data_IF_418474167754
#
_entry.id   IF_418474167754
#
_cell.length_a   1.000
_cell.length_b   1.000
_cell.length_c   1.000
_cell.angle_alpha   90.00
_cell.angle_beta   90.00
_cell.angle_gamma   90.00
#
_symmetry.space_group_name_H-M   'P 1'
#
loop_
_entity.id
_entity.type
_entity.pdbx_description
1 polymer ?
#
# COMPACT_ATOMS: atom_id res chain seq x y z
N UNK A 1 -20.45 -19.58 15.40
CA UNK A 1 -19.90 -18.38 15.05
C UNK A 1 -19.93 -18.24 13.32
N UNK A 2 -20.87 -17.84 13.12
CA UNK A 2 -21.10 -17.71 11.52
C UNK A 2 -21.23 -16.02 11.25
N UNK A 3 -20.28 -15.14 10.54
CA UNK A 3 -20.17 -13.92 10.33
C UNK A 3 -20.88 -13.75 9.50
N UNK A 4 -22.39 -13.46 9.48
CA UNK A 4 -23.26 -12.35 9.06
C UNK A 4 -23.26 -11.54 9.35
N UNK A 5 -23.96 -10.38 8.45
CA UNK A 5 -24.00 -8.82 8.59
C UNK A 5 -22.27 -8.22 8.62
N UNK A 6 -22.25 -7.78 7.23
CA UNK A 6 -21.74 -6.53 7.22
C UNK A 6 -22.74 -5.61 6.69
N UNK A 7 -23.65 -4.83 7.55
CA UNK A 7 -24.46 -4.00 7.60
C UNK A 7 -23.86 -2.46 6.99
N UNK A 8 -24.14 -2.31 5.60
CA UNK A 8 -23.68 -0.70 4.77
C UNK A 8 -24.38 0.41 5.55
N UNK A 9 -23.61 1.51 6.25
CA UNK A 9 -24.71 2.67 6.81
C UNK A 9 -25.28 3.23 5.64
N UNK A 10 -26.25 3.20 5.74
CA UNK A 10 -27.17 3.86 5.34
C UNK A 10 -26.86 5.50 5.58
N UNK A 11 -26.94 6.38 4.63
CA UNK A 11 -26.82 7.85 4.90
C UNK A 11 -28.30 8.51 4.08
N UNK A 12 -29.34 8.53 5.48
CA UNK A 12 -30.55 9.11 4.62
C UNK A 12 -30.59 10.16 4.93
N UNK A 13 -31.22 11.27 3.84
CA UNK A 13 -32.48 10.70 2.99
C UNK A 13 -32.69 11.93 2.05
N UNK A 14 -33.00 11.01 0.61
CA UNK A 14 -33.55 11.85 -0.40
C UNK A 14 -34.69 11.45 -0.58
N UNK A 15 -35.73 11.90 -0.63
CA UNK A 15 -37.46 11.10 -1.11
C UNK A 15 -37.22 10.42 -2.31
N UNK A 16 -37.58 9.42 -3.01
CA UNK A 16 -38.05 8.63 -3.82
C UNK A 16 -38.26 8.79 -5.29
N UNK A 17 -37.49 8.94 -5.82
CA UNK A 17 -37.52 9.19 -7.21
C UNK A 17 -37.08 8.03 -7.68
N UNK A 18 -38.02 7.19 -8.57
CA UNK A 18 -38.22 5.51 -9.04
C UNK A 18 -37.65 5.73 -10.11
N UNK A 19 -36.13 6.24 -10.79
CA UNK A 19 -35.43 5.93 -11.57
C UNK A 19 -34.30 4.77 -11.17
N UNK A 20 -33.34 4.16 -12.11
CA UNK A 20 -32.05 3.16 -12.07
C UNK A 20 -30.89 4.51 -11.30
N UNK A 21 -30.61 4.14 -10.26
CA UNK A 21 -29.51 4.64 -9.69
C UNK A 21 -28.37 4.21 -10.82
N UNK A 22 -27.76 5.60 -11.61
CA UNK A 22 -26.39 5.27 -12.14
C UNK A 22 -25.40 5.72 -11.88
N UNK A 23 -24.48 4.45 -11.22
CA UNK A 23 -23.09 4.92 -10.82
C UNK A 23 -22.62 5.68 -11.88
N UNK A 24 -21.72 6.79 -11.34
CA UNK A 24 -20.90 7.86 -12.41
C UNK A 24 -19.70 6.65 -13.05
N UNK A 25 -19.92 7.00 -14.31
CA UNK A 25 -18.91 6.22 -15.43
C UNK A 25 -17.51 6.30 -14.67
N UNK A 26 -16.79 4.97 -14.58
CA UNK A 26 -15.14 5.00 -14.76
C UNK A 26 -14.84 3.50 -14.98
N UNK A 27 -14.26 3.60 -15.92
CA UNK A 27 -13.16 2.39 -16.53
C UNK A 27 -12.95 1.61 -15.21
N UNK A 28 -12.88 -0.10 -15.53
CA UNK A 28 -12.31 -0.64 -14.47
C UNK A 28 -11.85 -1.96 -15.40
N UNK A 29 -10.59 -2.44 -15.12
CA UNK A 29 -10.38 -3.98 -15.74
C UNK A 29 -10.18 -5.34 -14.95
N UNK A 30 -10.82 -6.61 -15.11
CA UNK A 30 -11.15 -7.46 -14.65
C UNK A 30 -10.65 -8.45 -14.38
N UNK A 31 -9.94 -9.62 -13.38
CA UNK A 31 -8.60 -10.35 -13.50
C UNK A 31 -8.96 -11.85 -13.86
N UNK A 32 -7.87 -12.70 -14.02
CA UNK A 32 -7.94 -13.76 -14.48
C UNK A 32 -8.23 -15.11 -13.87
N UNK A 33 -9.43 -15.79 -13.90
CA UNK A 33 -9.45 -16.82 -12.81
C UNK A 33 -10.93 -17.70 -13.61
N UNK A 34 -10.71 -17.97 -14.71
CA UNK A 34 -12.04 -18.73 -15.83
C UNK A 34 -12.34 -18.43 -16.97
N UNK A 35 -12.04 -19.44 -17.83
CA UNK A 35 -12.27 -18.73 -19.04
C UNK A 35 -12.58 -17.37 -19.96
N UNK A 36 -11.48 -17.05 -20.69
CA UNK A 36 -11.81 -16.60 -21.91
C UNK A 36 -12.47 -15.27 -21.91
N UNK A 37 -12.88 -14.26 -20.98
CA UNK A 37 -13.13 -13.31 -21.05
C UNK A 37 -12.32 -12.09 -20.66
N UNK A 38 -11.87 -11.05 -21.75
CA UNK A 38 -11.14 -10.05 -21.49
C UNK A 38 -11.67 -9.68 -20.49
N UNK A 39 -10.78 -8.20 -20.15
CA UNK A 39 -11.65 -7.22 -19.13
C UNK A 39 -13.01 -6.61 -19.61
N UNK A 40 -13.91 -6.67 -18.79
CA UNK A 40 -15.00 -6.16 -19.55
C UNK A 40 -15.18 -4.71 -18.56
N UNK A 41 -15.15 -3.49 -19.33
CA UNK A 41 -14.90 -2.66 -19.12
C UNK A 41 -16.68 -1.75 -19.15
N UNK A 42 -17.31 -1.80 -18.05
CA UNK A 42 -18.51 -1.37 -18.08
C UNK A 42 -19.35 -0.27 -16.71
N UNK A 43 -20.25 -0.34 -16.55
CA UNK A 43 -21.33 -0.18 -15.46
C UNK A 43 -21.46 -1.83 -14.27
N UNK A 44 -21.06 -1.70 -13.26
CA UNK A 44 -21.61 -2.54 -12.34
C UNK A 44 -23.68 -2.54 -12.78
N UNK A 45 -23.83 -3.53 -13.51
CA UNK A 45 -25.18 -3.14 -13.28
C UNK A 45 -26.01 -4.44 -12.18
N UNK A 46 -27.15 -3.97 -11.53
CA UNK A 46 -27.49 -4.68 -10.69
C UNK A 46 -29.21 -5.07 -11.35
N UNK A 47 -29.33 -6.30 -11.94
CA UNK A 47 -30.05 -6.59 -12.28
C UNK A 47 -31.38 -6.71 -11.67
N UNK A 48 -32.63 -6.02 -10.83
CA UNK A 48 -32.95 -5.37 -10.15
C UNK A 48 -34.67 -6.53 -10.07
N UNK A 49 -35.06 -7.70 -11.64
CA UNK A 49 -35.28 -8.54 -11.83
C UNK A 49 -35.16 -9.60 -11.52
N UNK A 50 -33.86 -10.09 -10.77
CA UNK A 50 -33.23 -11.25 -10.28
C UNK A 50 -32.73 -11.04 -8.56
N UNK A 51 -33.49 -12.42 -8.24
CA UNK A 51 -32.66 -12.80 -6.52
C UNK A 51 -31.37 -12.52 -6.66
N UNK A 52 -30.62 -13.91 -7.34
CA UNK A 52 -29.69 -13.82 -7.62
C UNK A 52 -28.51 -13.62 -8.87
N UNK A 53 -27.81 -13.18 -8.52
CA UNK A 53 -26.70 -12.58 -10.11
C UNK A 53 -25.26 -12.80 -9.58
N UNK A 54 -24.93 -13.10 -10.62
CA UNK A 54 -23.19 -13.54 -10.88
C UNK A 54 -22.49 -12.14 -11.36
N UNK A 55 -21.35 -11.81 -10.86
CA UNK A 55 -20.99 -10.63 -10.61
C UNK A 55 -18.82 -11.08 -11.26
N UNK A 56 -18.46 -10.39 -12.08
CA UNK A 56 -17.19 -10.57 -12.43
C UNK A 56 -16.38 -10.03 -12.23
N UNK A 57 -16.19 -9.23 -11.42
CA UNK A 57 -14.89 -8.34 -10.17
C UNK A 57 -15.67 -7.81 -9.75
N UNK A 58 -14.53 -7.19 -8.79
CA UNK A 58 -15.30 -5.82 -7.84
C UNK A 58 -14.72 -4.34 -8.79
N UNK A 59 -13.42 -4.87 -9.30
CA UNK A 59 -12.88 -3.14 -10.44
C UNK A 59 -12.62 -2.28 -9.18
N UNK A 60 -11.34 -3.18 -8.33
CA UNK A 60 -10.74 -2.57 -7.31
C UNK A 60 -9.84 -1.79 -7.94
N UNK A 61 -9.49 -0.07 -7.87
CA UNK A 61 -8.47 0.53 -8.09
C UNK A 61 -7.62 1.07 -7.44
N UNK A 62 -7.40 0.25 -6.58
CA UNK A 62 -6.67 0.95 -5.37
C UNK A 62 -5.75 -0.54 -5.23
N UNK A 63 -4.50 0.01 -4.78
CA UNK A 63 -3.68 -1.49 -3.92
C UNK A 63 -2.66 -1.71 -3.25
N UNK A 64 -2.94 -1.78 -2.62
CA UNK A 64 -1.82 -1.41 -1.08
C UNK A 64 -0.62 -2.13 -0.60
N UNK A 65 0.48 -2.05 -1.20
CA UNK A 65 1.78 -2.80 -0.76
C UNK A 65 2.20 -2.43 0.38
N UNK A 66 2.85 -2.86 0.87
CA UNK A 66 3.95 -3.30 2.00
C UNK A 66 5.48 -2.55 1.56
N UNK A 67 5.71 -1.69 2.65
CA UNK A 67 7.35 -1.47 2.31
C UNK A 67 7.41 -2.64 3.62
N UNK A 68 8.53 -3.10 3.02
CA UNK A 68 9.13 -4.40 3.61
C UNK A 68 10.30 -3.77 4.28
N UNK A 69 10.49 -4.24 5.65
CA UNK A 69 11.28 -3.95 6.90
C UNK A 69 12.48 -5.21 6.94
N UNK A 70 12.16 -6.50 6.89
CA UNK A 70 12.71 -7.47 7.32
C UNK A 70 13.85 -7.91 6.58
N UNK A 71 14.60 -8.46 7.54
CA UNK A 71 16.08 -9.13 6.69
C UNK A 71 15.79 -10.14 6.05
N UNK A 72 14.77 -11.05 6.27
CA UNK A 72 14.21 -12.35 5.60
C UNK A 72 13.41 -12.26 5.00
N UNK A 73 12.81 -13.42 3.89
CA UNK A 73 11.60 -13.99 3.60
C UNK A 73 10.88 -15.16 4.13
N UNK A 74 11.63 -15.57 5.16
CA UNK A 74 11.61 -17.07 5.65
C UNK A 74 10.30 -17.29 6.03
N UNK A 75 9.56 -16.21 6.82
CA UNK A 75 7.44 -16.50 6.77
C UNK A 75 6.81 -15.73 5.87
N UNK A 76 5.79 -14.87 6.43
CA UNK A 76 4.86 -14.33 5.68
C UNK A 76 5.39 -12.87 5.71
N UNK A 77 7.18 -12.47 5.80
CA UNK A 77 7.43 -11.38 6.22
C UNK A 77 7.80 -10.79 4.78
N UNK A 78 7.72 -9.59 4.83
CA UNK A 78 8.31 -8.14 3.42
C UNK A 78 9.72 -8.08 3.58
N UNK A 79 10.92 -8.44 2.97
CA UNK A 79 12.21 -8.49 3.12
C UNK A 79 12.24 -6.84 2.47
N UNK A 80 13.05 -5.98 3.61
CA UNK A 80 13.48 -4.52 2.69
C UNK A 80 14.60 -4.95 2.06
N UNK A 81 14.81 -3.84 1.13
CA UNK A 81 15.34 -3.40 0.00
C UNK A 81 16.94 -2.93 0.79
N UNK A 82 16.60 -2.75 2.24
CA UNK A 82 18.22 -1.66 2.93
C UNK A 82 18.33 -2.72 3.80
N UNK A 83 18.92 -4.08 3.89
CA UNK A 83 18.84 -4.81 5.07
C UNK A 83 20.64 -4.66 6.28
N UNK A 84 21.59 -4.11 5.08
CA UNK A 84 22.78 -3.38 6.35
C UNK A 84 22.76 -2.19 6.73
N UNK A 85 23.15 -1.94 7.86
CA UNK A 85 23.10 -0.95 8.65
C UNK A 85 24.39 0.39 8.44
N UNK A 86 24.24 0.99 7.76
CA UNK A 86 25.48 1.82 6.87
C UNK A 86 26.38 2.45 8.00
N UNK A 87 26.35 2.49 9.22
CA UNK A 87 26.72 2.80 10.21
C UNK A 87 26.45 4.20 10.97
N UNK A 88 26.33 5.22 10.02
CA UNK A 88 25.22 6.31 11.08
C UNK A 88 24.26 6.52 9.66
N UNK A 89 23.52 7.66 10.13
CA UNK A 89 22.03 8.03 9.49
C UNK A 89 22.71 9.16 8.37
N UNK A 90 24.35 9.48 7.88
CA UNK A 90 24.82 9.92 6.44
C UNK A 90 25.10 9.15 6.09
N UNK A 91 25.85 7.86 6.20
CA UNK A 91 26.55 7.53 5.60
C UNK A 91 25.68 6.78 4.41
N UNK A 92 26.31 6.53 2.89
CA UNK A 92 25.84 5.83 1.73
C UNK A 92 24.89 4.49 2.39
N UNK A 93 23.72 4.24 2.23
CA UNK A 93 22.95 3.17 2.04
C UNK A 93 23.53 2.01 1.41
N UNK A 94 23.55 0.79 0.89
CA UNK A 94 23.45 0.02 0.60
C UNK A 94 22.17 -0.69 0.17
N UNK A 95 21.42 -0.32 -0.80
CA UNK A 95 20.54 -0.99 -1.83
C UNK A 95 20.13 -2.32 -2.71
N UNK A 96 19.43 -3.32 -2.28
CA UNK A 96 19.11 -4.64 -2.55
C UNK A 96 17.74 -4.56 -3.16
N UNK A 97 17.89 -4.33 -4.24
CA UNK A 97 16.43 -4.46 -5.06
C UNK A 97 16.49 -6.11 -6.31
N UNK A 98 15.97 -6.78 -5.49
CA UNK A 98 15.47 -8.05 -5.58
C UNK A 98 14.17 -8.23 -7.19
N UNK A 99 13.86 -7.21 -7.53
CA UNK A 99 12.67 -7.54 -8.47
C UNK A 99 11.41 -8.54 -8.50
N UNK A 100 10.85 -8.40 -6.90
CA UNK A 100 9.94 -9.09 -6.42
C UNK A 100 9.25 -8.28 -5.37
N UNK A 101 9.55 -7.45 -4.13
CA UNK A 101 9.02 -7.05 -3.00
C UNK A 101 8.14 -8.01 -2.70
N UNK A 102 8.96 -9.66 -2.05
CA UNK A 102 7.64 -10.10 -1.49
C UNK A 102 6.64 -10.57 -2.76
N UNK A 103 6.48 -10.58 -3.95
CA UNK A 103 5.46 -10.83 -5.17
C UNK A 103 4.42 -9.80 -5.04
N UNK A 104 4.68 -8.34 -4.68
CA UNK A 104 3.55 -7.66 -4.46
C UNK A 104 3.89 -6.55 -5.90
N UNK A 105 5.04 -6.96 -6.45
CA UNK A 105 5.66 -6.39 -7.83
C UNK A 105 4.81 -6.88 -9.29
N UNK A 106 4.78 -7.88 -9.07
CA UNK A 106 3.91 -9.11 -10.00
C UNK A 106 2.71 -8.78 -10.26
N UNK A 107 1.96 -8.79 -8.73
CA UNK A 107 0.80 -8.32 -8.46
C UNK A 107 0.33 -6.98 -8.96
N UNK A 108 1.06 -5.88 -8.89
CA UNK A 108 0.84 -4.91 -9.15
C UNK A 108 1.05 -4.41 -10.97
N UNK A 109 1.54 -4.80 -11.21
CA UNK A 109 2.22 -5.09 -12.45
C UNK A 109 0.98 -5.67 -13.02
N UNK A 110 1.01 -6.86 -12.93
CA UNK A 110 -0.55 -7.40 -13.14
C UNK A 110 -1.44 -6.42 -13.63
N UNK A 111 -1.96 -6.17 -12.41
CA UNK A 111 -2.79 -5.28 -12.05
C UNK A 111 -2.95 -3.84 -13.01
N UNK A 112 -2.06 -3.08 -12.98
CA UNK A 112 -2.19 -2.38 -14.19
C UNK A 112 -2.52 -2.60 -15.42
N UNK A 113 -1.31 -3.35 -16.02
CA UNK A 113 -1.65 -3.81 -17.50
C UNK A 113 -2.36 -4.88 -17.84
N UNK A 114 -3.04 -5.48 -17.00
CA UNK A 114 -4.22 -6.71 -17.55
C UNK A 114 -5.37 -5.58 -16.57
N UNK A 115 -5.96 -5.19 -16.01
CA UNK A 115 -6.73 -4.80 -15.33
C UNK A 115 -7.22 -3.12 -14.95
N UNK A 116 -6.55 -2.74 -15.55
CA UNK A 116 -6.51 -1.23 -15.51
C UNK A 116 -6.45 -0.43 -14.02
N UNK A 117 -5.95 -1.04 -13.04
CA UNK A 117 -5.52 -0.50 -11.91
C UNK A 117 -4.77 0.70 -12.00
N UNK A 118 -5.33 2.03 -11.19
CA UNK A 118 -4.89 2.94 -11.57
C UNK A 118 -4.35 3.57 -10.21
N UNK A 119 -4.47 3.30 -9.02
CA UNK A 119 -3.48 3.32 -7.69
C UNK A 119 -3.05 2.96 -7.07
N UNK A 120 -1.40 2.41 -7.40
CA UNK A 120 -0.69 2.03 -5.96
C UNK A 120 -0.47 2.65 -4.68
N UNK A 121 -0.71 2.26 -3.66
CA UNK A 121 -0.16 3.05 -2.33
C UNK A 121 0.74 2.00 -1.16
N UNK A 122 1.83 2.50 -1.66
CA UNK A 122 3.37 1.83 -0.99
C UNK A 122 2.98 2.39 0.54
N UNK A 123 2.96 1.35 1.40
CA UNK A 123 2.54 2.27 3.24
C UNK A 123 3.47 1.24 3.81
N UNK A 124 4.24 1.87 4.42
CA UNK A 124 5.44 1.29 5.08
C UNK A 124 5.06 0.57 6.77
N UNK A 125 4.91 -0.81 7.60
CA UNK A 125 4.59 -0.65 8.37
C UNK A 125 5.86 -0.24 9.39
N UNK A 126 7.09 -0.62 9.57
CA UNK A 126 7.93 -0.52 10.27
C UNK A 126 9.14 0.56 9.46
N UNK A 127 9.72 1.52 10.00
CA UNK A 127 11.77 1.29 9.58
C UNK A 127 12.14 0.18 9.46
N UNK A 128 13.23 0.33 9.10
CA UNK A 128 14.10 -0.97 9.15
C UNK A 128 14.87 -0.81 10.60
N UNK A 129 15.41 -1.81 10.86
CA UNK A 129 15.44 -2.07 12.61
C UNK A 129 16.82 -1.11 12.69
N UNK A 130 17.66 -1.17 12.52
CA UNK A 130 18.59 -0.24 12.90
C UNK A 130 18.54 1.52 13.05
N UNK A 131 17.04 2.06 12.37
CA UNK A 131 16.72 3.21 12.29
C UNK A 131 15.86 3.50 13.31
N UNK A 132 15.51 2.62 14.28
CA UNK A 132 14.82 2.75 15.41
C UNK A 132 15.57 2.73 16.74
N UNK A 133 14.96 2.99 17.71
CA UNK A 133 15.03 2.81 19.18
C UNK A 133 15.25 1.83 19.76
N UNK A 134 14.58 0.73 19.51
CA UNK A 134 14.74 -0.45 19.89
C UNK A 134 15.44 -1.68 19.31
N UNK A 135 16.26 -1.04 18.06
CA UNK A 135 17.48 -1.98 17.12
C UNK A 135 16.79 -2.90 16.69
N UNK A 136 15.08 -2.94 16.53
CA UNK A 136 14.10 -4.24 15.99
C UNK A 136 13.11 -3.59 15.11
N UNK A 137 12.60 -4.19 13.93
CA UNK A 137 11.55 -3.95 13.15
C UNK A 137 10.38 -4.42 13.98
N UNK A 138 10.13 -5.33 14.75
CA UNK A 138 9.10 -5.63 15.67
C UNK A 138 9.06 -4.95 17.17
N UNK A 139 7.91 -5.17 17.58
CA UNK A 139 7.67 -4.77 19.06
C UNK A 139 7.64 -3.54 19.27
N UNK A 140 7.10 -2.87 18.65
CA UNK A 140 6.88 -0.67 18.13
C UNK A 140 8.24 -0.20 18.34
N UNK A 141 8.67 0.56 19.44
CA UNK A 141 9.84 1.79 19.23
C UNK A 141 9.60 2.62 18.13
N UNK A 142 9.98 3.60 17.91
CA UNK A 142 10.30 4.75 17.58
C UNK A 142 11.22 4.69 16.34
N UNK A 143 10.61 5.41 15.15
CA UNK A 143 11.98 6.36 14.45
C UNK A 143 12.76 7.10 15.15
N UNK A 144 14.28 6.92 15.34
CA UNK A 144 15.42 8.13 15.57
C UNK A 144 15.27 9.12 15.14
N UNK A 145 15.34 10.81 15.53
CA UNK A 145 15.20 11.74 15.50
C UNK A 145 16.64 12.08 14.25
N UNK A 146 17.18 11.23 14.04
CA UNK A 146 19.19 11.70 13.15
C UNK A 146 18.47 10.82 12.04
N UNK A 147 17.92 9.93 12.13
CA UNK A 147 17.40 8.98 10.83
C UNK A 147 16.34 9.26 10.36
N UNK A 148 15.61 10.86 10.17
CA UNK A 148 14.35 10.99 9.30
C UNK A 148 14.55 11.26 8.09
N UNK A 149 15.76 12.25 7.99
CA UNK A 149 16.51 11.78 6.26
C UNK A 149 16.71 10.94 5.76
N UNK A 150 17.31 10.02 6.18
CA UNK A 150 17.97 8.42 5.96
C UNK A 150 16.59 8.03 5.69
N UNK A 151 15.37 7.39 6.44
CA UNK A 151 14.29 7.23 6.26
C UNK A 151 13.95 7.78 5.07
N UNK A 152 13.49 8.73 5.02
CA UNK A 152 13.05 9.91 3.88
C UNK A 152 13.29 8.94 2.76
N UNK A 153 14.71 9.24 2.41
CA UNK A 153 15.64 8.62 1.30
C UNK A 153 15.21 7.51 1.19
N UNK A 154 14.79 6.31 1.77
CA UNK A 154 14.71 5.02 1.80
C UNK A 154 13.32 4.64 1.18
N UNK A 155 12.14 5.23 1.75
CA UNK A 155 10.60 5.71 1.02
C UNK A 155 10.92 5.99 -0.19
N UNK A 156 11.71 7.08 -0.82
CA UNK A 156 11.73 7.54 -2.01
C UNK A 156 12.36 6.73 -2.89
N UNK A 157 13.45 5.72 -2.57
CA UNK A 157 14.02 4.69 -3.21
C UNK A 157 12.97 3.75 -3.45
N UNK A 158 12.46 3.62 -2.44
CA UNK A 158 10.88 2.03 -3.21
C UNK A 158 10.70 2.48 -4.07
N UNK A 159 9.97 4.16 -4.37
CA UNK A 159 8.79 5.01 -5.16
C UNK A 159 10.37 4.76 -6.67
N UNK A 160 11.19 4.92 -6.82
CA UNK A 160 12.30 4.79 -7.72
C UNK A 160 12.52 3.38 -8.26
N UNK A 161 12.43 2.25 -7.25
CA UNK A 161 12.40 0.82 -7.85
C UNK A 161 11.35 0.33 -8.61
N UNK A 162 10.49 0.86 -8.09
CA UNK A 162 8.99 0.72 -8.29
C UNK A 162 8.55 1.22 -9.62
N UNK A 163 9.15 2.64 -10.17
CA UNK A 163 9.10 3.25 -11.61
C UNK A 163 10.11 2.85 -12.27
N UNK A 164 11.44 2.63 -12.34
CA UNK A 164 12.15 1.54 -12.92
C UNK A 164 11.17 0.16 -13.27
N UNK A 165 10.50 0.01 -12.85
CA UNK A 165 10.07 -1.68 -12.99
C UNK A 165 8.23 -1.37 -14.10
N UNK A 166 8.24 0.02 -14.29
CA UNK A 166 7.42 0.54 -15.42
C UNK A 166 5.51 0.43 -14.24
N UNK A 167 6.01 0.27 -12.52
CA UNK A 167 5.23 0.75 -12.03
C UNK A 167 5.17 2.06 -11.10
N UNK A 168 3.54 2.59 -11.53
CA UNK A 168 3.96 4.13 -10.54
C UNK A 168 3.33 4.29 -8.99
N UNK A 169 3.62 4.09 -8.41
CA UNK A 169 3.64 4.71 -6.85
C UNK A 169 3.02 5.65 -6.87
N UNK A 170 1.42 6.08 -6.56
CA UNK A 170 0.98 6.88 -6.90
C UNK A 170 0.60 7.62 -5.64
N UNK A 171 0.40 6.74 -4.40
CA UNK A 171 0.08 7.07 -3.01
C UNK A 171 1.62 6.79 -1.81
N UNK A 172 2.02 7.41 -0.89
CA UNK A 172 2.93 6.88 -0.20
C UNK A 172 2.70 7.18 1.20
N UNK A 173 3.49 6.45 2.33
CA UNK A 173 2.95 6.04 3.57
C UNK A 173 3.68 5.77 4.57
N UNK A 174 3.56 6.46 5.39
CA UNK A 174 5.70 6.41 6.09
C UNK A 174 5.20 5.31 7.32
N UNK A 175 3.96 5.29 7.54
CA UNK A 175 3.52 4.37 8.96
C UNK A 175 2.09 3.47 8.75
N UNK A 176 2.19 2.92 9.36
CA UNK A 176 0.83 2.43 9.60
C UNK A 176 0.43 1.72 11.56
N UNK A 177 -0.92 1.80 11.62
CA UNK A 177 -1.28 1.74 13.22
C UNK A 177 -0.21 2.72 13.98
N UNK A 178 0.06 3.69 14.04
CA UNK A 178 1.48 4.33 15.06
C UNK A 178 1.24 4.25 16.78
N UNK A 179 0.07 3.84 16.87
CA UNK A 179 -0.57 3.47 18.27
C UNK A 179 0.02 2.41 18.63
N UNK A 180 0.28 0.97 17.66
CA UNK A 180 -0.26 -0.12 17.94
C UNK A 180 1.47 -0.78 18.13
N UNK A 181 1.89 -1.53 19.10
CA UNK A 181 3.12 -2.46 19.04
C UNK A 181 2.94 -3.91 19.02
N UNK A 182 3.15 -4.61 17.87
CA UNK A 182 2.75 -5.69 17.55
C UNK A 182 4.26 -6.44 17.89
N UNK A 183 3.67 -7.59 17.29
CA UNK A 183 4.98 -8.80 17.56
C UNK A 183 5.37 -9.10 16.01
N UNK A 184 4.67 -8.15 15.50
CA UNK A 184 5.13 -8.37 13.95
C UNK A 184 5.63 -6.84 14.04
N UNK A 185 5.95 -6.15 12.68
CA UNK A 185 6.62 -4.92 11.78
C UNK A 185 5.82 -3.93 12.18
N UNK A 186 6.56 -2.99 13.24
CA UNK A 186 5.30 -2.05 13.82
C UNK A 186 6.66 -1.19 14.32
N UNK A 187 5.78 0.44 14.19
CA UNK A 187 6.51 1.22 14.76
C UNK A 187 5.67 2.35 15.48
N UNK A 188 5.95 2.98 16.49
CA UNK A 188 4.90 3.96 17.16
C UNK A 188 5.24 5.36 16.90
N UNK A 189 4.25 6.18 16.69
CA UNK A 189 4.19 7.99 16.51
C UNK A 189 3.41 8.22 17.17
N UNK A 190 3.89 9.70 17.74
CA UNK A 190 2.78 10.40 18.09
C UNK A 190 2.95 11.17 16.97
N UNK A 191 1.64 12.24 17.36
CA UNK A 191 1.20 13.74 16.75
C UNK A 191 2.65 14.42 15.84
N UNK A 192 3.42 14.41 16.86
CA UNK A 192 4.81 15.36 16.81
C UNK A 192 5.33 15.13 15.44
N UNK A 193 6.04 13.63 16.25
CA UNK A 193 6.79 12.86 15.40
C UNK A 193 6.68 12.48 14.09
N UNK A 194 5.23 12.25 14.28
CA UNK A 194 4.22 12.54 12.56
C UNK A 194 4.63 13.20 11.84
N UNK A 195 4.49 14.71 12.56
CA UNK A 195 4.12 16.02 12.07
C UNK A 195 5.74 16.57 11.42
N UNK A 196 6.50 16.14 11.98
CA UNK A 196 8.07 16.87 11.65
C UNK A 196 8.32 15.93 10.60
N UNK A 197 8.21 13.97 11.28
CA UNK A 197 8.84 13.65 9.57
C UNK A 197 8.28 13.56 8.34
N UNK A 198 6.96 14.24 8.31
CA UNK A 198 5.90 14.31 6.84
C UNK A 198 6.90 16.00 6.73
N UNK A 199 7.30 17.11 7.67
CA UNK A 199 8.05 18.29 6.85
C UNK A 199 9.47 18.06 5.95
N UNK A 200 9.83 16.62 6.81
CA UNK A 200 11.07 15.92 5.94
C UNK A 200 10.68 15.21 4.88
N UNK A 201 9.45 14.67 5.10
CA UNK A 201 9.43 13.54 3.48
C UNK A 201 8.99 14.05 2.56
N UNK A 202 8.45 15.31 2.56
CA UNK A 202 7.55 16.29 1.50
C UNK A 202 8.80 16.89 0.60
N UNK A 203 9.82 17.80 1.08
CA UNK A 203 10.81 18.14 0.30
C UNK A 203 11.49 17.07 -0.03
N UNK A 204 11.85 16.17 0.47
CA UNK A 204 12.56 14.96 -0.25
C UNK A 204 12.09 14.17 -1.43
N UNK A 205 10.67 13.96 -1.65
CA UNK A 205 10.02 13.69 -2.29
C UNK A 205 10.23 15.20 -3.87
N UNK A 206 9.61 15.90 -3.34
CA UNK A 206 10.05 16.76 -4.42
C UNK A 206 11.47 16.96 -5.27
N UNK A 207 12.14 16.73 -4.23
CA UNK A 207 13.80 17.09 -5.01
C UNK A 207 14.47 15.81 -5.69
N UNK A 208 13.95 14.40 -5.17
CA UNK A 208 13.79 13.82 -5.99
C UNK A 208 13.13 12.88 -7.08
N UNK A 209 12.04 13.45 -7.25
CA UNK A 209 10.61 13.07 -8.21
C UNK A 209 11.65 14.30 -9.85
#
# INVERSE_FOLDING_TARGET
>A
MRFTDISLAVLAAQPAAAGPVQWAKRQFGGFPGGGGGGAVSGDITVNLGQTFQRWTGAGFSILRNGIGSSLSSDSDWMNTFAPDNPGSPTAEPTYKWDGKDSGQLWVAKTAQEKYGLKYVYGNAWSPPFYMKSNNNENNGGNLKTEWYQAYANYLVQYVKFYAQEGVNITHLGPMNEPDFSASYASALWDGNSAANFIKVLQPTIERKA
#
